data_IF_992116927799
#
_entry.id   IF_992116927799
#
_cell.length_a   1.000
_cell.length_b   1.000
_cell.length_c   1.000
_cell.angle_alpha   90.00
_cell.angle_beta   90.00
_cell.angle_gamma   90.00
#
_symmetry.space_group_name_H-M   'P 1'
#
loop_
_entity.id
_entity.type
_entity.pdbx_description
1 polymer ?
#
# COMPACT_ATOMS: atom_id res chain seq x y z
N UNK A 1 13.15 13.97 17.83
CA UNK A 1 11.99 14.64 16.83
C UNK A 1 11.87 14.61 15.65
N UNK A 2 13.42 15.26 14.85
CA UNK A 2 13.27 15.64 13.43
C UNK A 2 13.54 14.10 12.94
N UNK A 3 14.47 13.11 13.29
CA UNK A 3 14.20 11.45 12.85
C UNK A 3 12.94 11.40 12.13
N UNK A 4 11.82 11.54 13.51
CA UNK A 4 10.67 11.24 13.43
C UNK A 4 10.06 11.81 12.35
N UNK A 5 10.03 12.71 12.04
CA UNK A 5 9.84 13.52 11.25
C UNK A 5 10.09 13.11 9.87
N UNK A 6 11.48 13.22 9.60
CA UNK A 6 12.01 12.65 8.23
C UNK A 6 11.24 11.20 8.08
N UNK A 7 10.92 10.20 8.78
CA UNK A 7 10.86 8.99 8.39
C UNK A 7 9.07 8.94 8.19
N UNK A 8 8.19 9.70 8.59
CA UNK A 8 7.30 10.06 8.04
C UNK A 8 6.90 10.63 6.95
N UNK A 9 7.57 11.77 6.87
CA UNK A 9 7.41 12.34 5.29
C UNK A 9 8.12 11.77 3.79
N UNK A 10 9.15 10.55 4.19
CA UNK A 10 9.67 9.56 3.41
C UNK A 10 8.30 8.43 3.00
N UNK A 11 7.82 8.08 3.77
CA UNK A 11 6.29 7.76 3.79
C UNK A 11 5.01 8.02 3.36
N UNK A 12 5.02 9.18 3.82
CA UNK A 12 3.29 9.80 3.73
C UNK A 12 3.61 10.89 2.75
N UNK A 13 4.76 11.42 1.85
CA UNK A 13 4.87 12.53 0.99
C UNK A 13 5.75 11.98 0.24
N UNK A 14 6.85 11.17 -0.03
CA UNK A 14 7.53 10.45 -0.66
C UNK A 14 6.74 8.97 -1.58
N UNK A 15 6.73 8.47 -0.51
CA UNK A 15 5.87 7.23 -0.64
C UNK A 15 6.48 6.25 -2.16
N UNK A 16 5.88 5.69 -2.90
CA UNK A 16 6.53 5.12 -3.74
C UNK A 16 6.94 5.61 -4.97
N UNK A 17 7.12 6.77 -4.88
CA UNK A 17 7.55 7.88 -5.85
C UNK A 17 9.02 7.76 -6.02
N UNK A 18 8.96 7.18 -4.82
CA UNK A 18 10.85 7.31 -4.37
C UNK A 18 11.41 6.34 -3.75
N UNK A 19 10.95 4.97 -3.19
CA UNK A 19 11.20 4.22 -2.58
C UNK A 19 12.67 4.47 -1.25
N UNK A 20 13.64 4.83 -1.87
CA UNK A 20 14.78 5.04 -1.63
C UNK A 20 14.39 6.11 -0.26
N UNK A 21 13.41 7.03 -0.57
CA UNK A 21 13.76 7.99 0.95
C UNK A 21 13.12 7.48 2.49
N UNK A 22 12.42 6.31 2.32
CA UNK A 22 12.35 5.77 3.71
C UNK A 22 13.97 5.08 4.04
N UNK A 23 14.57 4.21 2.91
CA UNK A 23 15.83 3.59 3.14
C UNK A 23 16.87 4.66 3.35
N UNK A 24 16.61 5.75 3.15
CA UNK A 24 17.90 6.77 3.46
C UNK A 24 17.62 7.67 4.96
N UNK A 25 16.34 8.06 4.98
CA UNK A 25 15.66 8.40 6.08
C UNK A 25 16.41 7.15 7.64
N UNK A 26 15.87 6.37 7.42
CA UNK A 26 16.26 5.11 8.13
C UNK A 26 17.48 4.69 8.25
N UNK A 27 18.59 4.62 7.29
CA UNK A 27 20.15 4.17 7.19
C UNK A 27 20.15 5.81 8.46
N UNK A 28 20.41 7.34 8.24
CA UNK A 28 21.19 8.43 8.69
C UNK A 28 19.78 8.69 10.28
N UNK A 29 18.95 8.09 10.28
CA UNK A 29 18.51 7.37 12.21
C UNK A 29 19.46 6.72 12.63
N UNK A 30 19.91 5.17 12.09
CA UNK A 30 20.59 4.67 12.73
C UNK A 30 22.06 5.03 12.82
N UNK A 31 22.38 6.02 11.42
CA UNK A 31 23.67 6.32 11.63
C UNK A 31 23.71 7.42 13.13
N UNK A 32 23.12 8.59 12.84
CA UNK A 32 22.79 9.28 14.16
C UNK A 32 23.05 8.68 15.82
N UNK A 33 22.37 7.85 15.48
CA UNK A 33 22.28 6.73 16.79
C UNK A 33 23.73 6.10 17.53
N UNK A 34 24.37 5.55 16.39
CA UNK A 34 25.66 5.40 16.20
C UNK A 34 26.79 6.28 16.19
N UNK A 35 26.65 7.65 15.72
CA UNK A 35 27.86 8.42 15.46
C UNK A 35 27.74 9.31 16.81
N UNK A 36 26.42 9.86 16.98
CA UNK A 36 26.04 10.97 17.90
C UNK A 36 26.61 12.33 17.54
N UNK A 37 26.48 13.46 18.37
CA UNK A 37 26.54 14.63 18.28
C UNK A 37 28.34 14.95 18.46
N UNK A 38 28.86 15.61 17.73
CA UNK A 38 28.41 17.00 16.33
C UNK A 38 28.03 16.32 15.16
N UNK A 39 28.92 14.88 14.90
CA UNK A 39 29.39 14.27 13.25
C UNK A 39 28.01 13.76 12.86
N UNK A 40 27.13 13.10 13.61
CA UNK A 40 25.56 12.61 13.89
C UNK A 40 24.52 13.91 12.91
N UNK A 41 25.39 14.85 12.50
CA UNK A 41 24.42 16.01 11.95
C UNK A 41 24.62 15.57 10.50
N UNK A 42 25.47 15.07 9.94
CA UNK A 42 25.45 15.06 8.90
C UNK A 42 24.64 13.80 8.07
N UNK A 43 24.68 13.04 8.37
CA UNK A 43 23.39 11.85 7.91
C UNK A 43 21.90 12.32 7.90
N UNK A 44 21.66 13.58 9.13
CA UNK A 44 20.45 13.96 8.85
C UNK A 44 20.36 14.86 8.10
N UNK A 45 21.08 15.46 7.56
CA UNK A 45 21.16 16.96 6.43
C UNK A 45 21.05 15.47 5.46
N UNK A 46 21.97 15.14 5.37
CA UNK A 46 21.70 14.04 3.72
C UNK A 46 20.69 13.29 3.51
N UNK A 47 19.92 12.84 4.58
CA UNK A 47 18.20 12.56 4.15
C UNK A 47 17.30 13.36 3.98
N UNK A 48 17.63 14.58 4.66
CA UNK A 48 16.40 15.87 4.71
C UNK A 48 16.92 16.74 3.49
N UNK A 49 17.88 16.39 2.83
CA UNK A 49 18.32 17.40 1.52
C UNK A 49 17.41 15.95 0.43
N UNK A 50 17.96 14.71 0.57
CA UNK A 50 17.04 13.36 0.11
C UNK A 50 15.73 13.63 -0.39
N UNK A 51 14.97 13.88 1.16
CA UNK A 51 13.32 13.66 0.53
C UNK A 51 13.15 15.37 0.29
N UNK A 52 14.14 16.50 0.62
CA UNK A 52 13.38 17.71 -0.28
C UNK A 52 13.09 17.72 -1.47
N UNK A 53 14.13 17.11 -2.17
CA UNK A 53 14.12 16.84 -3.45
C UNK A 53 13.74 15.58 -4.00
N UNK A 54 13.40 15.02 -3.45
CA UNK A 54 12.84 13.27 -3.91
C UNK A 54 11.51 14.06 -4.89
N UNK A 55 11.03 13.49 -5.77
CA UNK A 55 9.35 13.28 -6.60
C UNK A 55 8.77 12.92 -5.32
N UNK A 56 7.11 13.74 -5.24
CA UNK A 56 6.45 13.39 -4.23
C UNK A 56 5.14 12.77 -4.74
N UNK A 57 4.62 11.61 -3.76
CA UNK A 57 3.38 11.15 -3.45
C UNK A 57 3.01 10.71 -1.91
N UNK A 58 1.76 11.61 -2.43
CA UNK A 58 0.98 10.38 -1.22
C UNK A 58 -0.20 9.32 -1.18
N UNK A 59 0.29 8.61 -2.66
CA UNK A 59 -0.10 7.17 -2.72
C UNK A 59 -0.67 6.34 -1.40
N UNK A 60 0.33 6.22 -1.01
CA UNK A 60 0.52 5.09 0.86
C UNK A 60 -0.80 6.03 1.29
N UNK A 61 -1.44 6.71 1.19
CA UNK A 61 -2.63 6.96 2.04
C UNK A 61 -4.22 6.23 1.56
N UNK A 62 -3.84 5.13 0.15
CA UNK A 62 -4.68 4.09 0.20
C UNK A 62 -4.97 3.45 1.45
N UNK A 63 -3.95 2.99 2.27
CA UNK A 63 -3.99 2.42 3.23
C UNK A 63 -5.16 3.08 4.24
N UNK A 64 -5.85 4.30 4.19
CA UNK A 64 -6.72 5.13 5.28
C UNK A 64 -7.86 4.60 4.50
N UNK A 65 -8.55 4.84 3.08
CA UNK A 65 -9.84 4.21 2.09
C UNK A 65 -10.25 2.82 2.15
N UNK A 66 -8.74 1.92 2.40
CA UNK A 66 -9.26 0.74 2.40
C UNK A 66 -10.06 0.38 3.92
N UNK A 67 -9.28 1.08 5.45
CA UNK A 67 -9.34 1.08 6.28
C UNK A 67 -10.84 1.29 6.69
N UNK A 68 -11.19 2.79 6.50
CA UNK A 68 -12.76 3.16 6.17
C UNK A 68 -13.53 2.44 5.71
N UNK A 69 -13.45 1.63 4.68
CA UNK A 69 -14.38 0.62 3.71
C UNK A 69 -14.61 -0.27 4.41
N UNK A 70 -13.58 -0.77 5.49
CA UNK A 70 -13.91 -1.86 6.17
C UNK A 70 -14.63 -1.73 7.47
N UNK A 71 -13.84 -0.85 8.12
CA UNK A 71 -14.89 0.18 9.09
C UNK A 71 -16.64 0.03 8.83
N UNK A 72 -16.48 0.81 7.66
CA UNK A 72 -18.55 0.69 7.04
C UNK A 72 -18.98 -0.57 6.60
N UNK A 73 -18.37 -0.87 6.49
CA UNK A 73 -18.73 -2.61 6.13
C UNK A 73 -19.35 -3.13 7.21
N UNK A 74 -20.16 -4.25 6.96
CA UNK A 74 -21.28 -4.81 8.09
C UNK A 74 -20.68 -6.58 8.22
N UNK A 75 -19.74 -6.62 7.07
CA UNK A 75 -18.76 -8.32 6.94
C UNK A 75 -18.62 -8.54 5.45
N UNK A 76 -17.40 -8.49 5.39
CA UNK A 76 -16.73 -8.57 4.38
C UNK A 76 -16.05 -10.20 4.64
N UNK A 77 -16.52 -11.00 3.32
CA UNK A 77 -16.14 -12.56 3.26
C UNK A 77 -14.94 -12.44 2.13
N UNK A 78 -13.58 -13.29 3.14
CA UNK A 78 -12.77 -13.38 2.08
C UNK A 78 -13.15 -14.71 1.02
N UNK A 79 -13.18 -14.35 -0.17
CA UNK A 79 -12.84 -15.64 -1.20
C UNK A 79 -12.45 -16.48 -0.40
N UNK A 80 -13.41 -17.91 -1.14
CA UNK A 80 -12.93 -19.45 -0.60
C UNK A 80 -11.31 -19.67 -0.91
N UNK A 81 -11.10 -19.50 -2.21
CA UNK A 81 -9.02 -20.31 -2.74
C UNK A 81 -8.61 -19.24 -2.00
N UNK A 82 -8.97 -18.07 -1.12
CA UNK A 82 -7.83 -17.33 -0.12
C UNK A 82 -7.62 -17.95 0.85
N UNK A 83 -8.65 -18.79 1.61
CA UNK A 83 -8.80 -19.38 3.14
C UNK A 83 -7.79 -20.43 2.96
N UNK A 84 -7.06 -20.87 4.27
CA UNK A 84 -6.40 -21.86 4.57
C UNK A 84 -7.14 -23.23 4.52
N UNK A 85 -6.59 -23.85 3.45
CA UNK A 85 -7.16 -24.96 2.87
C UNK A 85 -6.10 -26.20 3.88
N UNK A 86 -5.44 -25.77 4.77
CA UNK A 86 -4.59 -27.04 5.65
C UNK A 86 -5.26 -27.66 6.85
N UNK A 87 -6.41 -26.89 7.18
CA UNK A 87 -7.60 -27.30 7.88
C UNK A 87 -8.80 -27.62 7.75
N UNK A 88 -9.06 -26.78 6.63
CA UNK A 88 -10.73 -26.89 5.99
C UNK A 88 -11.15 -27.42 4.85
N UNK A 89 -9.86 -27.58 3.89
CA UNK A 89 -10.52 -28.25 2.65
C UNK A 89 -11.21 -28.67 2.69
N UNK A 90 -11.33 -29.92 3.36
CA UNK A 90 -12.19 -31.13 3.26
C UNK A 90 -13.76 -30.90 3.93
N UNK A 91 -13.91 -29.95 4.91
CA UNK A 91 -15.58 -29.73 5.53
C UNK A 91 -15.53 -28.63 5.03
N UNK A 92 -14.90 -27.59 4.79
CA UNK A 92 -15.58 -26.19 4.06
C UNK A 92 -15.24 -25.51 2.77
N UNK A 93 -13.93 -26.56 1.89
CA UNK A 93 -13.84 -26.06 0.68
C UNK A 93 -12.73 -24.84 0.45
N UNK A 94 -12.28 -24.50 1.63
CA UNK A 94 -11.29 -23.64 1.89
C UNK A 94 -9.75 -24.23 0.64
N UNK A 95 -9.58 -22.85 0.23
CA UNK A 95 -8.46 -23.02 -0.71
C UNK A 95 -8.79 -24.35 -1.92
N UNK A 96 -10.22 -24.03 -2.53
CA UNK A 96 -10.45 -24.93 -3.58
C UNK A 96 -10.75 -23.82 -4.91
N UNK A 97 -9.64 -24.33 -5.51
CA UNK A 97 -10.03 -23.41 -7.06
C UNK A 97 -8.36 -22.76 -6.59
N UNK A 98 -7.77 -22.41 -5.73
CA UNK A 98 -6.16 -21.57 -5.87
C UNK A 98 -5.48 -21.68 -6.49
N UNK A 99 -5.03 -21.38 -7.56
CA UNK A 99 -4.23 -20.89 -8.78
C UNK A 99 -2.93 -19.94 -8.43
N UNK A 100 -1.46 -21.06 -8.19
CA UNK A 100 -0.60 -20.41 -7.76
C UNK A 100 0.28 -19.25 -8.92
N UNK A 101 0.34 -17.90 -8.57
CA UNK A 101 0.55 -16.80 -9.62
C UNK A 101 2.02 -17.49 -10.23
N UNK A 102 2.93 -18.02 -9.61
CA UNK A 102 4.33 -18.41 -10.30
C UNK A 102 4.50 -19.11 -10.88
N UNK A 103 3.37 -20.04 -11.09
CA UNK A 103 3.14 -20.87 -12.32
C UNK A 103 2.48 -20.18 -13.81
N UNK A 104 2.21 -18.70 -13.51
CA UNK A 104 1.33 -18.07 -15.00
C UNK A 104 2.95 -17.22 -15.34
N UNK A 105 2.64 -17.01 -16.33
CA UNK A 105 3.43 -16.03 -17.16
C UNK A 105 3.79 -14.56 -16.29
N UNK A 106 4.75 -13.97 -16.08
CA UNK A 106 5.02 -12.67 -15.37
C UNK A 106 4.63 -12.67 -14.02
N UNK A 107 4.62 -14.13 -13.71
CA UNK A 107 3.94 -14.52 -11.86
C UNK A 107 2.69 -13.95 -12.02
N UNK A 108 2.22 -13.50 -12.46
CA UNK A 108 0.85 -12.81 -12.74
C UNK A 108 -0.52 -13.40 -12.75
N UNK A 109 -1.47 -13.64 -12.25
CA UNK A 109 -3.00 -14.20 -12.74
C UNK A 109 -4.06 -13.33 -12.33
N UNK A 110 -4.50 -13.31 -13.48
CA UNK A 110 -6.27 -12.42 -13.21
C UNK A 110 -7.13 -13.26 -11.96
N UNK A 111 -7.03 -13.31 -10.43
CA UNK A 111 -7.93 -13.73 -10.04
C UNK A 111 -8.73 -12.96 -9.01
N UNK A 112 -9.85 -13.65 -8.19
CA UNK A 112 -10.45 -13.09 -7.56
C UNK A 112 -9.83 -12.71 -5.95
N UNK A 113 -9.39 -11.85 -5.83
CA UNK A 113 -8.51 -11.41 -4.14
C UNK A 113 -9.40 -10.61 -3.61
N UNK A 114 -10.55 -9.70 -4.08
CA UNK A 114 -11.45 -9.05 -3.15
C UNK A 114 -12.74 -9.84 -2.46
N UNK A 115 -13.37 -9.87 -1.60
CA UNK A 115 -14.23 -9.58 -1.44
C UNK A 115 -15.36 -9.59 -2.28
N UNK A 116 -16.27 -10.08 -2.50
CA UNK A 116 -17.60 -10.19 -3.98
C UNK A 116 -17.86 -9.04 -4.02
N UNK A 117 -18.66 -7.79 -2.69
CA UNK A 117 -19.10 -6.89 -2.41
C UNK A 117 -18.33 -5.55 -3.12
N UNK A 118 -16.94 -5.56 -2.94
CA UNK A 118 -15.96 -4.67 -3.14
C UNK A 118 -15.11 -4.91 -4.29
N UNK A 119 -15.55 -6.16 -5.27
CA UNK A 119 -15.04 -6.59 -6.40
C UNK A 119 -15.12 -5.42 -7.19
N UNK A 120 -13.75 -4.57 -8.09
CA UNK A 120 -13.77 -3.75 -8.59
C UNK A 120 -13.38 -2.23 -8.15
N UNK A 121 -13.46 -2.53 -6.59
CA UNK A 121 -12.73 -1.20 -6.36
C UNK A 121 -11.10 -1.54 -6.11
N UNK A 122 -10.62 0.20 -6.49
CA UNK A 122 -9.50 0.47 -6.49
C UNK A 122 -8.74 1.37 -5.34
N UNK A 123 -8.08 0.97 -4.07
CA UNK A 123 -7.36 1.99 -3.68
C UNK A 123 -6.72 2.59 -3.61
N UNK A 124 -5.49 1.78 -4.31
CA UNK A 124 -4.53 1.98 -4.69
C UNK A 124 -4.06 3.38 -6.14
N UNK A 125 -3.94 4.44 -6.15
CA UNK A 125 -3.50 5.41 -7.79
C UNK A 125 -2.71 5.95 -7.38
N UNK A 126 -1.75 5.25 -8.43
CA UNK A 126 -0.49 5.98 -8.54
C UNK A 126 -0.33 7.59 -8.70
N UNK A 127 0.87 8.09 -8.30
CA UNK A 127 0.71 9.70 -8.60
C UNK A 127 1.50 9.90 -10.28
N UNK A 128 1.94 8.74 -10.86
CA UNK A 128 2.73 9.08 -12.05
C UNK A 128 4.10 9.96 -11.81
N UNK A 129 4.73 9.92 -10.37
CA UNK A 129 5.38 10.95 -10.23
C UNK A 129 6.49 9.61 -9.90
N UNK A 130 8.13 9.88 -10.47
CA UNK A 130 9.18 9.58 -10.28
C UNK A 130 8.53 7.30 -10.35
N UNK A 131 9.07 6.82 -9.53
CA UNK A 131 9.06 5.24 -9.43
C UNK A 131 7.89 4.83 -9.88
N UNK A 132 6.39 5.58 -9.39
CA UNK A 132 4.87 5.73 -9.54
C UNK A 132 4.96 5.31 -11.24
N UNK A 133 5.91 6.38 -12.23
CA UNK A 133 4.82 5.94 -13.37
C UNK A 133 5.41 4.50 -14.47
N UNK A 134 6.42 3.99 -13.90
CA UNK A 134 6.78 2.60 -14.06
C UNK A 134 5.59 1.55 -13.44
N UNK A 135 5.27 2.12 -12.16
CA UNK A 135 3.89 1.13 -11.90
C UNK A 135 2.37 1.39 -12.21
N UNK A 136 2.39 2.54 -12.44
CA UNK A 136 1.23 2.94 -13.62
C UNK A 136 0.91 1.84 -14.41
N UNK A 137 1.74 2.03 -15.68
CA UNK A 137 1.82 1.09 -16.87
C UNK A 137 1.36 -0.75 -16.64
N UNK A 138 2.29 -1.14 -15.75
CA UNK A 138 2.09 -2.34 -15.21
C UNK A 138 0.84 -2.79 -14.34
N UNK A 139 0.40 -1.19 -13.79
CA UNK A 139 -1.18 -1.31 -13.05
C UNK A 139 -2.11 -1.76 -13.73
N UNK A 140 -2.00 -0.82 -15.06
CA UNK A 140 -3.49 -0.38 -15.77
C UNK A 140 -3.41 -1.97 -16.88
N UNK A 141 -2.13 -2.64 -17.13
CA UNK A 141 -2.54 -3.81 -17.78
C UNK A 141 -2.61 -4.94 -16.74
N UNK A 142 -2.57 -5.25 -15.76
CA UNK A 142 -3.06 -5.99 -14.65
C UNK A 142 -4.17 -5.82 -14.50
N UNK A 143 -4.95 -4.62 -14.18
CA UNK A 143 -6.66 -4.13 -14.05
C UNK A 143 -6.92 -4.38 -14.84
N UNK A 144 -6.44 -4.26 -16.21
CA UNK A 144 -7.66 -4.42 -17.33
C UNK A 144 -7.66 -6.28 -17.82
N UNK A 145 -6.49 -6.78 -17.80
CA UNK A 145 -6.92 -8.27 -17.51
C UNK A 145 -7.85 -9.00 -16.40
N UNK A 146 -7.56 -8.64 -15.41
CA UNK A 146 -8.40 -8.65 -14.44
C UNK A 146 -10.06 -8.35 -14.21
N UNK A 147 -10.32 -7.45 -14.76
CA UNK A 147 -11.70 -6.63 -14.96
C UNK A 147 -12.15 -7.88 -16.16
N UNK A 148 -10.99 -8.14 -17.28
CA UNK A 148 -11.71 -9.14 -18.58
C UNK A 148 -11.59 -10.66 -17.92
N UNK A 149 -11.27 -11.04 -16.93
CA UNK A 149 -11.17 -12.20 -16.70
C UNK A 149 -12.14 -12.56 -15.48
N UNK A 150 -12.50 -11.66 -14.98
CA UNK A 150 -13.35 -11.78 -13.83
C UNK A 150 -15.12 -10.74 -13.99
N UNK A 151 -15.13 -9.83 -15.34
CA UNK A 151 -16.21 -9.52 -15.47
C UNK A 151 -16.83 -8.77 -15.27
N UNK A 152 -15.64 -7.32 -14.25
CA UNK A 152 -15.83 -6.23 -13.75
C UNK A 152 -16.31 -5.31 -14.98
N UNK A 153 -17.23 -4.60 -14.68
CA UNK A 153 -17.38 -3.93 -15.85
C UNK A 153 -17.82 -2.16 -15.34
N UNK A 154 -18.16 -2.22 -14.05
CA UNK A 154 -18.31 -1.21 -13.27
C UNK A 154 -16.69 -1.06 -12.52
N UNK A 155 -16.37 0.44 -12.03
CA UNK A 155 -15.01 0.14 -10.74
C UNK A 155 -15.41 1.41 -10.37
N UNK A 156 -14.78 0.88 -9.21
CA UNK A 156 -15.37 2.27 -8.16
C UNK A 156 -14.10 2.70 -7.40
N UNK A 157 -13.94 4.12 -7.43
CA UNK A 157 -12.92 4.85 -7.03
C UNK A 157 -13.28 5.48 -6.37
N UNK A 158 -12.56 5.00 -4.96
CA UNK A 158 -12.79 5.64 -3.99
C UNK A 158 -12.56 7.28 -3.18
N UNK A 159 -13.51 8.27 -3.52
CA UNK A 159 -13.18 9.28 -3.18
C UNK A 159 -12.33 9.76 -2.15
N UNK A 160 -11.52 10.63 -2.30
CA UNK A 160 -10.14 11.44 -0.86
C UNK A 160 -11.35 11.88 0.40
N UNK A 161 -10.67 10.98 1.33
CA UNK A 161 -10.82 11.12 2.40
C UNK A 161 -10.64 12.48 3.03
N UNK A 162 -11.23 13.03 3.80
CA UNK A 162 -11.54 14.55 4.64
C UNK A 162 -9.85 14.24 5.42
N UNK A 163 -9.63 15.36 5.90
CA UNK A 163 -8.16 15.48 6.48
C UNK A 163 -8.67 15.01 7.93
N UNK A 164 -9.81 15.44 8.14
CA UNK A 164 -10.46 15.42 9.64
C UNK A 164 -10.82 14.01 9.94
N UNK A 165 -11.33 12.85 8.94
CA UNK A 165 -11.89 11.93 8.56
C UNK A 165 -10.22 11.09 8.65
N UNK A 166 -9.26 11.31 8.40
CA UNK A 166 -7.88 10.83 8.59
C UNK A 166 -7.39 10.82 9.66
N UNK A 167 -7.48 11.83 10.97
CA UNK A 167 -7.33 12.04 11.83
C UNK A 167 -8.16 11.46 12.91
N UNK A 168 -9.14 10.75 12.69
CA UNK A 168 -10.04 10.25 13.41
C UNK A 168 -9.57 8.94 13.25
N UNK A 169 -9.59 8.14 12.26
CA UNK A 169 -9.06 7.07 12.16
C UNK A 169 -7.41 6.83 12.84
N UNK A 170 -6.99 7.28 12.44
CA UNK A 170 -5.25 8.06 12.95
C UNK A 170 -5.58 7.69 14.72
N UNK A 171 -6.49 8.16 15.08
CA UNK A 171 -6.67 8.26 16.54
C UNK A 171 -7.07 7.18 16.96
N UNK A 172 -7.83 5.89 16.65
CA UNK A 172 -8.56 5.07 16.64
C UNK A 172 -7.20 4.31 16.89
N UNK A 173 -6.78 4.21 15.79
CA UNK A 173 -5.43 3.24 16.19
C UNK A 173 -3.86 3.60 17.27
N UNK A 174 -4.10 4.82 17.76
CA UNK A 174 -3.75 5.03 18.95
C UNK A 174 -3.97 4.52 20.26
N UNK A 175 -5.30 3.95 20.48
CA UNK A 175 -5.90 2.96 21.52
C UNK A 175 -5.81 1.62 21.39
N UNK A 176 -4.81 1.06 20.60
CA UNK A 176 -4.61 -0.61 19.82
C UNK A 176 -3.28 -0.54 20.40
#
# INVERSE_FOLDING_TARGET
FIIRRLLISAGEDIGLADPMGLVVANAAAQAFEFVGLPEGVYPIVEATLFLATAPKSNSTGAYFKAFDLIEQSSRLNIPRHLKDANRDRKALGHGEGYQYPHNHPDHFLPQQYLPGDVLGTYFYHPSGQGYEEEISLRLERWREAQRKALGITETEDLPDLSEEHIKSIKSKHKKT
#
